data_IF_404319058071
#
_entry.id   IF_404319058071
#
_cell.length_a   1.000
_cell.length_b   1.000
_cell.length_c   1.000
_cell.angle_alpha   90.00
_cell.angle_beta   90.00
_cell.angle_gamma   90.00
#
_symmetry.space_group_name_H-M   'P 1'
#
loop_
_entity.id
_entity.type
_entity.pdbx_description
1 polymer ?
#
# COMPACT_ATOMS: atom_id res chain seq x y z
N UNK A 1 10.78 -2.07 0.43
CA UNK A 1 9.82 -3.14 0.97
C UNK A 1 8.37 -3.79 0.18
N UNK A 2 8.05 -2.21 0.37
CA UNK A 2 6.54 -3.02 -0.98
C UNK A 2 6.92 -3.47 -1.99
N UNK A 3 7.22 -3.14 -3.17
CA UNK A 3 7.49 -3.66 -4.39
C UNK A 3 8.38 -4.99 -3.94
N UNK A 4 9.63 -5.06 -3.43
CA UNK A 4 9.92 -6.53 -2.94
C UNK A 4 8.56 -7.97 -2.66
N UNK A 5 7.51 -7.42 -1.56
CA UNK A 5 6.73 -8.30 -1.14
C UNK A 5 5.81 -8.50 -2.34
N UNK A 6 5.49 -7.31 -3.19
CA UNK A 6 4.71 -7.50 -4.54
C UNK A 6 5.82 -8.25 -5.28
N UNK A 7 6.58 -7.91 -5.76
CA UNK A 7 7.92 -8.83 -6.43
C UNK A 7 7.39 -10.19 -6.34
N UNK A 8 8.08 -11.07 -5.24
CA UNK A 8 7.55 -12.20 -4.06
C UNK A 8 6.65 -12.69 -4.34
N UNK A 9 5.27 -11.96 -4.42
CA UNK A 9 3.77 -12.53 -4.48
C UNK A 9 3.55 -13.00 -5.84
N UNK A 10 4.24 -12.45 -6.60
CA UNK A 10 3.98 -13.08 -8.49
C UNK A 10 4.82 -13.83 -8.41
N UNK A 11 5.36 -14.13 -7.82
CA UNK A 11 6.19 -15.59 -7.55
C UNK A 11 5.85 -16.91 -6.77
N UNK A 12 4.79 -16.83 -5.84
CA UNK A 12 4.65 -17.39 -4.66
C UNK A 12 2.97 -18.66 -4.62
N UNK A 13 3.87 -19.73 -4.59
CA UNK A 13 2.78 -20.72 -4.86
C UNK A 13 1.65 -21.44 -3.72
N UNK A 14 0.91 -21.38 -3.08
CA UNK A 14 0.00 -21.80 -2.41
C UNK A 14 0.14 -23.37 -2.36
N UNK A 15 0.73 -24.31 -1.42
CA UNK A 15 1.15 -25.48 -1.69
C UNK A 15 -0.51 -26.47 -1.70
N UNK A 16 -1.18 -26.06 -0.79
CA UNK A 16 -2.70 -26.49 -1.31
C UNK A 16 -3.50 -25.87 -2.51
N UNK A 17 -3.22 -24.49 -3.29
CA UNK A 17 -4.28 -24.05 -3.99
C UNK A 17 -2.98 -23.68 -4.88
N UNK A 18 -2.28 -24.55 -5.84
CA UNK A 18 -1.14 -24.08 -6.32
C UNK A 18 -1.71 -23.18 -8.12
N UNK A 19 -2.87 -23.59 -8.38
CA UNK A 19 -3.43 -22.81 -9.32
C UNK A 19 -3.52 -21.18 -9.26
N UNK A 20 -4.02 -21.14 -7.75
CA UNK A 20 -4.74 -19.83 -7.00
C UNK A 20 -3.55 -19.10 -6.39
N UNK A 21 -3.40 -17.62 -7.79
CA UNK A 21 -2.50 -16.83 -6.63
C UNK A 21 -2.60 -15.67 -6.07
N UNK A 22 -1.58 -15.88 -5.44
CA UNK A 22 -1.35 -15.29 -4.05
C UNK A 22 -1.76 -13.72 -4.56
N UNK A 23 -3.51 -12.58 -4.52
CA UNK A 23 -2.88 -11.65 -4.68
C UNK A 23 -2.48 -10.67 -3.50
N UNK A 24 -1.79 -9.73 -3.74
CA UNK A 24 -1.21 -8.91 -2.31
C UNK A 24 -2.08 -7.44 -2.57
N UNK A 25 -2.56 -7.02 -1.90
CA UNK A 25 -2.85 -5.23 -2.33
C UNK A 25 -2.26 -4.73 -0.99
N UNK A 26 -1.75 -3.28 -1.39
CA UNK A 26 -0.76 -2.33 -0.17
C UNK A 26 -1.54 -1.22 -0.57
N UNK A 27 -1.48 -0.36 0.76
CA UNK A 27 -1.66 0.74 1.16
C UNK A 27 -0.68 1.50 1.62
N UNK A 28 -0.27 2.73 1.03
CA UNK A 28 0.57 3.84 2.07
C UNK A 28 0.57 4.83 2.16
N UNK A 29 0.37 4.96 3.73
CA UNK A 29 0.18 6.92 4.17
C UNK A 29 1.08 7.19 5.24
N UNK A 30 1.69 8.59 4.83
CA UNK A 30 2.85 9.04 5.75
C UNK A 30 2.06 10.42 6.76
N UNK A 31 2.35 10.02 8.13
CA UNK A 31 2.09 10.95 8.92
C UNK A 31 2.41 10.82 10.32
N UNK A 32 2.13 11.40 11.85
CA UNK A 32 2.50 11.45 12.88
C UNK A 32 1.41 10.11 13.64
N UNK A 33 1.89 9.35 14.60
CA UNK A 33 1.07 8.45 14.88
C UNK A 33 1.41 8.52 16.28
N UNK A 34 0.88 7.71 17.17
CA UNK A 34 0.94 7.22 18.77
C UNK A 34 1.49 5.95 18.81
N UNK A 35 2.50 5.63 19.43
CA UNK A 35 2.78 4.33 19.88
C UNK A 35 2.69 3.64 21.24
N UNK A 36 2.04 2.76 21.57
CA UNK A 36 1.59 2.29 23.24
C UNK A 36 1.27 0.60 23.34
N UNK A 37 1.91 0.29 24.14
CA UNK A 37 1.30 -1.03 24.91
C UNK A 37 -0.55 -0.85 25.86
N UNK A 38 -0.82 -1.79 25.01
CA UNK A 38 -2.28 -1.84 25.53
C UNK A 38 -2.70 -2.92 26.54
N UNK A 39 -3.48 -3.31 27.31
CA UNK A 39 -3.84 -4.40 28.09
C UNK A 39 -2.97 -4.62 29.17
N UNK A 40 -3.37 -4.99 30.67
CA UNK A 40 -2.38 -5.16 31.59
C UNK A 40 -2.42 -6.76 31.83
N UNK A 41 -3.01 -7.82 31.46
CA UNK A 41 -3.09 -9.23 31.39
C UNK A 41 -2.37 -9.62 30.21
N UNK A 42 -2.87 -9.07 29.11
CA UNK A 42 -2.52 -9.35 27.43
C UNK A 42 -1.56 -8.16 26.98
N UNK A 43 -0.49 -7.87 27.13
CA UNK A 43 0.08 -6.67 26.63
C UNK A 43 0.48 -6.60 24.83
N UNK A 44 -0.61 -5.51 24.10
CA UNK A 44 -0.11 -5.52 22.83
C UNK A 44 0.54 -4.23 21.79
N UNK A 45 1.34 -4.54 21.55
CA UNK A 45 2.08 -3.39 21.21
C UNK A 45 1.19 -2.21 19.86
N UNK A 46 0.54 -1.13 20.13
CA UNK A 46 -0.54 -0.54 19.36
C UNK A 46 -0.03 0.42 18.53
N UNK A 47 -0.28 1.10 16.94
CA UNK A 47 -0.01 1.81 16.54
C UNK A 47 -1.46 2.69 16.77
N UNK A 48 -1.76 4.14 16.79
CA UNK A 48 -3.19 5.10 16.80
C UNK A 48 -2.31 6.05 15.70
N UNK A 49 -3.93 6.80 15.55
CA UNK A 49 -3.92 8.09 14.87
C UNK A 49 -4.87 8.04 13.81
N UNK A 50 -4.91 9.69 12.76
CA UNK A 50 -5.31 9.60 11.54
C UNK A 50 -4.50 8.82 10.63
N UNK A 51 -3.14 8.61 11.15
CA UNK A 51 -2.10 8.13 9.84
C UNK A 51 -2.11 6.65 9.81
N UNK A 52 -2.37 5.68 10.94
CA UNK A 52 -3.12 4.22 10.85
C UNK A 52 -4.37 4.09 10.05
N UNK A 53 -5.54 4.84 10.30
CA UNK A 53 -6.40 4.80 9.91
C UNK A 53 -6.26 5.40 7.62
N UNK A 54 -5.35 6.32 7.59
CA UNK A 54 -5.59 6.78 6.40
C UNK A 54 -4.90 5.70 5.55
N UNK A 55 -3.77 5.18 6.51
CA UNK A 55 -3.12 4.14 5.59
C UNK A 55 -3.77 2.45 5.63
N UNK A 56 -4.84 2.42 6.45
CA UNK A 56 -5.93 1.32 6.29
C UNK A 56 -6.97 1.92 4.87
N UNK A 57 -7.29 2.89 4.84
CA UNK A 57 -8.19 3.17 3.79
C UNK A 57 -7.19 2.85 2.02
N UNK A 58 -5.79 3.30 2.33
CA UNK A 58 -5.24 3.56 1.46
C UNK A 58 -4.96 1.81 0.55
N UNK A 59 -5.53 0.62 1.85
CA UNK A 59 -4.96 -0.23 1.29
C UNK A 59 -6.38 -0.88 0.87
N UNK A 60 -7.62 -0.22 1.87
CA UNK A 60 -8.87 -0.87 1.32
C UNK A 60 -9.54 -0.72 0.24
N UNK A 61 -9.13 0.38 -0.13
CA UNK A 61 -9.70 0.94 -1.62
C UNK A 61 -8.51 1.13 -2.83
N UNK A 62 -7.55 -0.16 -2.65
CA UNK A 62 -6.72 0.11 -3.85
C UNK A 62 -7.33 -1.37 -4.65
N UNK A 63 -6.13 -1.61 -5.51
CA UNK A 63 -6.19 -2.83 -6.19
C UNK A 63 -5.41 -3.94 -6.03
N UNK A 64 -5.70 -5.48 -6.40
CA UNK A 64 -4.82 -6.40 -6.90
C UNK A 64 -3.93 -5.93 -7.20
N UNK A 65 -2.42 -6.59 -6.91
CA UNK A 65 -1.20 -6.20 -7.23
C UNK A 65 -0.89 -4.82 -7.37
N UNK A 66 -1.19 -3.77 -6.88
CA UNK A 66 -1.01 -2.22 -7.08
C UNK A 66 -0.36 -1.69 -5.34
N UNK A 67 0.19 -0.84 -5.38
CA UNK A 67 0.46 -0.19 -4.03
C UNK A 67 -0.20 0.81 -3.93
N UNK A 68 -0.99 1.46 -3.54
CA UNK A 68 -1.76 2.76 -3.27
C UNK A 68 -1.15 3.76 -2.52
N UNK A 69 -0.75 4.99 -2.90
CA UNK A 69 -0.12 6.17 -2.05
C UNK A 69 -0.59 6.93 -1.68
N UNK A 70 -1.16 7.75 -0.82
CA UNK A 70 -1.90 9.17 -0.25
C UNK A 70 -0.82 9.91 -1.09
N UNK A 71 -1.66 11.68 -0.89
CA UNK A 71 -0.60 12.32 -1.69
C UNK A 71 0.71 12.99 -0.51
N UNK A 72 0.08 12.94 0.51
CA UNK A 72 1.62 13.46 1.06
C UNK A 72 2.89 12.65 1.24
N UNK A 73 2.44 10.90 0.85
CA UNK A 73 3.43 10.00 0.42
C UNK A 73 4.35 10.31 -0.54
N UNK A 74 3.27 10.17 -1.57
CA UNK A 74 3.74 10.93 -3.05
C UNK A 74 4.86 11.71 -2.82
N UNK A 75 4.38 12.78 -2.36
CA UNK A 75 5.25 14.45 -2.26
C UNK A 75 6.56 13.82 -1.23
N UNK A 76 6.54 13.27 -0.73
CA UNK A 76 8.18 12.60 0.08
C UNK A 76 8.78 12.01 -0.84
N UNK A 77 8.24 10.85 -1.51
CA UNK A 77 8.82 10.09 -2.43
C UNK A 77 9.42 10.38 -3.65
N UNK A 78 8.86 11.97 -4.25
CA UNK A 78 9.28 12.35 -5.03
C UNK A 78 10.18 13.21 -4.73
N UNK A 79 10.60 14.02 -3.59
CA UNK A 79 11.35 14.49 -2.82
C UNK A 79 13.16 13.70 -2.61
N UNK A 80 12.60 12.29 -2.29
CA UNK A 80 13.13 11.41 -2.22
C UNK A 80 13.94 10.98 -4.04
N UNK A 81 13.02 10.99 -4.97
CA UNK A 81 13.53 10.44 -6.21
C UNK A 81 13.64 9.47 -6.42
N UNK A 82 13.81 8.97 -7.56
CA UNK A 82 14.00 7.65 -8.28
C UNK A 82 12.90 6.71 -8.10
N UNK A 83 11.49 6.97 -7.55
CA UNK A 83 10.73 6.49 -7.68
C UNK A 83 9.23 6.07 -8.93
N UNK A 84 8.85 5.55 -9.52
CA UNK A 84 8.21 5.43 -10.26
C UNK A 84 6.47 5.42 -10.18
N UNK A 85 5.80 6.31 -10.14
CA UNK A 85 4.12 6.87 -9.84
C UNK A 85 3.62 7.46 -10.53
N UNK A 86 2.52 7.02 -10.73
CA UNK A 86 1.49 6.98 -11.21
C UNK A 86 -0.01 7.51 -11.11
N UNK A 87 -0.77 8.54 -11.66
CA UNK A 87 -1.86 9.29 -10.90
C UNK A 87 -2.86 8.21 -10.95
N UNK A 88 -3.57 7.61 -10.14
CA UNK A 88 -4.66 6.70 -10.06
C UNK A 88 -5.91 7.80 -10.59
N UNK A 89 -6.17 8.90 -9.99
CA UNK A 89 -7.24 9.82 -10.14
C UNK A 89 -8.29 9.70 -8.58
N UNK A 90 -9.37 10.32 -8.20
CA UNK A 90 -9.74 10.57 -7.31
C UNK A 90 -9.97 9.69 -6.44
N UNK A 91 -10.35 9.68 -4.94
CA UNK A 91 -11.21 8.47 -3.98
C UNK A 91 -11.46 9.56 -2.84
N UNK A 92 -12.85 8.74 -2.91
CA UNK A 92 -13.80 9.39 -1.87
C UNK A 92 -12.58 8.14 -0.31
N UNK A 93 -12.71 9.54 0.97
CA UNK A 93 -11.82 9.10 1.92
C UNK A 93 -12.98 9.76 3.20
N UNK A 94 -13.16 8.25 3.68
CA UNK A 94 -13.91 8.61 5.10
C UNK A 94 -13.34 9.93 5.90
N UNK A 95 -13.77 11.14 6.00
CA UNK A 95 -13.57 12.20 6.94
C UNK A 95 -12.31 12.93 6.19
N UNK A 96 -12.11 12.60 4.98
CA UNK A 96 -11.24 13.71 4.03
C UNK A 96 -11.89 14.15 2.71
N UNK A 97 -13.13 13.87 2.56
CA UNK A 97 -13.25 13.25 1.11
C UNK A 97 -12.81 13.30 -0.32
N UNK A 98 -12.91 13.74 -1.41
CA UNK A 98 -12.09 13.29 -2.40
C UNK A 98 -11.20 13.48 -2.49
N UNK A 99 -9.72 12.98 -2.19
CA UNK A 99 -8.43 13.05 -2.44
C UNK A 99 -8.26 12.28 -4.02
N UNK A 100 -6.99 13.37 -4.71
CA UNK A 100 -6.06 12.07 -5.09
C UNK A 100 -5.24 11.37 -4.79
N UNK A 101 -4.92 10.08 -5.53
CA UNK A 101 -4.51 9.46 -5.13
C UNK A 101 -3.20 8.53 -6.14
N UNK A 102 -2.12 7.72 -5.77
CA UNK A 102 -1.35 7.51 -7.14
C UNK A 102 -0.71 5.89 -6.74
N UNK A 103 -0.48 4.91 -7.74
CA UNK A 103 -0.40 4.43 -7.93
C UNK A 103 1.10 4.22 -7.84
N UNK A 104 2.37 3.49 -6.86
CA UNK A 104 3.93 3.21 -6.89
C UNK A 104 3.74 2.16 -8.13
N UNK A 105 4.33 2.05 -9.11
CA UNK A 105 4.47 1.12 -9.77
C UNK A 105 6.03 0.87 -10.23
N UNK A 106 7.15 1.39 -9.55
CA UNK A 106 8.16 0.86 -9.95
C UNK A 106 9.79 2.11 -9.14
N UNK A 107 10.64 2.01 -9.33
CA UNK A 107 11.82 2.31 -8.42
C UNK A 107 12.75 2.25 -9.77
N UNK A 108 13.90 2.76 -9.76
CA UNK A 108 15.17 2.94 -10.59
C UNK A 108 16.31 1.88 -9.89
N UNK A 109 16.78 1.49 -10.49
CA UNK A 109 17.14 0.36 -10.23
C UNK A 109 16.70 -1.15 -9.46
N UNK A 110 15.66 -0.92 -9.53
CA UNK A 110 14.47 -2.33 -8.57
C UNK A 110 14.04 -2.97 -10.07
N UNK A 111 15.44 -3.87 -10.61
CA UNK A 111 14.97 -5.21 -11.38
C UNK A 111 14.40 -5.88 -11.49
N UNK A 112 13.29 -6.77 -10.06
CA UNK A 112 12.95 -7.61 -10.00
C UNK A 112 11.38 -7.61 -10.24
N UNK A 113 11.17 -8.81 -11.02
CA UNK A 113 9.95 -8.43 -11.88
C UNK A 113 8.58 -8.53 -10.89
N UNK A 114 8.17 -7.27 -11.06
CA UNK A 114 6.60 -7.39 -10.55
C UNK A 114 5.10 -7.85 -11.59
N UNK A 115 4.18 -8.50 -10.36
CA UNK A 115 3.47 -9.11 -11.19
C UNK A 115 2.35 -8.46 -11.88
N UNK A 116 1.45 -8.48 -12.80
CA UNK A 116 1.07 -8.36 -14.12
C UNK A 116 -0.57 -7.37 -13.44
N UNK A 117 -0.59 -6.05 -12.95
CA UNK A 117 -2.22 -6.20 -12.01
C UNK A 117 -3.26 -6.23 -12.98
N UNK A 118 -4.33 -7.13 -12.33
CA UNK A 118 -5.79 -6.89 -13.78
C UNK A 118 -6.05 -5.60 -13.49
N UNK A 119 -7.14 -5.76 -14.51
CA UNK A 119 -7.95 -4.92 -15.20
C UNK A 119 -8.47 -4.17 -13.91
N UNK A 120 -8.65 -2.73 -13.57
CA UNK A 120 -9.64 -2.13 -12.52
C UNK A 120 -10.66 -1.95 -12.96
N UNK A 121 -11.75 -3.35 -12.39
CA UNK A 121 -12.98 -3.14 -12.24
C UNK A 121 -13.68 -1.90 -11.80
N UNK A 122 -14.19 -1.09 -12.23
CA UNK A 122 -14.64 0.39 -11.90
C UNK A 122 -16.26 0.01 -11.16
#
# INVERSE_FOLDING_TARGET
MALDLLSKCGTFVIRHMPEVPLRLRIGLHTGPCVAGVVGSTMPRYCLFGDTVNTASRMESTGAAFRIHLSPVTKEILDELGGYIIQLRGTVELKGKGEVNSYWLVGKENFNKPLPDPPPIVE
#
